data_IF_758459906572
#
_entry.id   IF_758459906572
#
_cell.length_a   1.000
_cell.length_b   1.000
_cell.length_c   1.000
_cell.angle_alpha   90.00
_cell.angle_beta   90.00
_cell.angle_gamma   90.00
#
_symmetry.space_group_name_H-M   'P 1'
#
loop_
_entity.id
_entity.type
_entity.pdbx_description
1 polymer ?
#
# COMPACT_ATOMS: atom_id res chain seq x y z
N UNK A 1 17.66 -53.48 4.32
CA UNK A 1 16.01 -53.05 4.09
C UNK A 1 16.11 -51.63 4.74
N UNK A 2 16.10 -50.28 3.44
CA UNK A 2 15.34 -48.95 3.76
C UNK A 2 14.36 -48.85 3.57
N UNK A 3 13.13 -48.25 4.54
CA UNK A 3 11.79 -47.97 4.68
C UNK A 3 11.90 -47.23 4.02
N UNK A 4 11.14 -46.77 3.14
CA UNK A 4 11.21 -45.30 2.35
C UNK A 4 9.87 -44.52 3.16
N UNK A 5 10.04 -43.44 4.14
CA UNK A 5 9.00 -43.31 4.75
C UNK A 5 8.27 -41.65 3.74
N UNK A 6 7.30 -42.56 3.22
CA UNK A 6 6.30 -41.83 2.47
C UNK A 6 5.42 -40.65 3.30
N UNK A 7 5.83 -39.56 3.36
CA UNK A 7 5.41 -38.30 4.03
C UNK A 7 3.88 -38.46 3.07
N UNK A 8 3.02 -38.97 3.03
CA UNK A 8 1.65 -38.03 2.55
C UNK A 8 1.51 -36.73 3.02
N UNK A 9 2.53 -36.09 1.92
CA UNK A 9 1.68 -34.47 2.01
C UNK A 9 -0.36 -34.05 2.00
N UNK A 10 -0.57 -34.13 3.39
CA UNK A 10 -2.06 -33.53 3.89
C UNK A 10 -2.30 -31.75 2.75
N UNK A 11 -3.59 -32.29 2.15
CA UNK A 11 -3.72 -31.54 1.10
C UNK A 11 -4.10 -30.22 1.89
N UNK A 12 -3.51 -28.71 1.77
CA UNK A 12 -4.11 -27.57 1.96
C UNK A 12 -5.54 -27.12 2.39
N UNK A 13 -6.12 -26.95 3.33
CA UNK A 13 -7.39 -26.36 3.19
C UNK A 13 -8.51 -25.35 2.14
N UNK A 14 -9.09 -25.68 1.92
CA UNK A 14 -9.83 -24.94 0.92
C UNK A 14 -9.60 -23.85 1.31
N UNK A 15 -9.60 -22.90 2.17
CA UNK A 15 -9.26 -20.82 2.39
C UNK A 15 -7.96 -20.57 2.00
N UNK A 16 -6.97 -21.60 2.63
CA UNK A 16 -5.57 -21.16 1.72
C UNK A 16 -5.53 -21.13 0.47
N UNK A 17 -6.18 -22.47 -0.11
CA UNK A 17 -6.02 -22.40 -1.98
C UNK A 17 -6.60 -21.12 -2.79
N UNK A 18 -7.72 -20.55 -1.89
CA UNK A 18 -8.30 -19.60 -2.59
C UNK A 18 -7.83 -18.30 -2.08
N UNK A 19 -7.10 -18.09 -1.09
CA UNK A 19 -6.15 -16.64 -0.96
C UNK A 19 -4.70 -16.91 -1.41
N UNK A 20 -4.16 -17.97 -1.76
CA UNK A 20 -3.36 -18.13 -2.32
C UNK A 20 -3.66 -17.83 -4.16
N UNK A 21 -4.67 -18.53 -4.64
CA UNK A 21 -5.58 -17.89 -6.15
C UNK A 21 -5.19 -16.70 -6.19
N UNK A 22 -6.28 -15.70 -5.14
CA UNK A 22 -6.60 -14.47 -5.21
C UNK A 22 -5.13 -13.75 -5.24
N UNK A 23 -4.08 -13.88 -4.28
CA UNK A 23 -3.28 -13.46 -4.40
C UNK A 23 -2.46 -13.37 -5.69
N UNK A 24 -2.27 -14.42 -6.18
CA UNK A 24 -1.41 -15.01 -6.93
C UNK A 24 -2.09 -14.11 -8.37
N UNK A 25 -3.18 -13.93 -8.45
CA UNK A 25 -3.90 -13.08 -9.34
C UNK A 25 -3.19 -11.41 -9.29
N UNK A 26 -3.27 -11.05 -8.25
CA UNK A 26 -2.85 -10.00 -7.97
C UNK A 26 -1.21 -9.72 -8.52
N UNK A 27 -0.30 -10.51 -8.21
CA UNK A 27 1.31 -10.68 -8.38
C UNK A 27 1.35 -10.94 -10.14
N UNK A 28 0.49 -11.73 -10.25
CA UNK A 28 0.16 -11.56 -12.43
C UNK A 28 -0.11 -9.96 -12.55
N UNK A 29 -0.61 -9.57 -12.04
CA UNK A 29 -1.14 -7.91 -12.51
C UNK A 29 0.32 -7.26 -12.28
N UNK A 30 0.94 -6.94 -11.31
CA UNK A 30 1.69 -6.37 -10.99
C UNK A 30 3.02 -6.53 -11.67
N UNK A 31 3.35 -7.89 -12.26
CA UNK A 31 3.98 -8.51 -13.15
C UNK A 31 3.94 -8.02 -14.56
N UNK A 32 2.64 -7.75 -14.85
CA UNK A 32 2.19 -7.24 -16.01
C UNK A 32 2.79 -5.88 -16.16
N UNK A 33 1.94 -5.11 -14.93
CA UNK A 33 2.00 -3.71 -15.42
C UNK A 33 3.62 -3.18 -15.52
N UNK A 34 4.45 -4.68 -14.59
CA UNK A 34 5.94 -3.93 -14.53
C UNK A 34 6.61 -3.76 -15.98
N UNK A 35 6.22 -5.11 -16.67
CA UNK A 35 6.52 -5.67 -17.99
C UNK A 35 6.19 -4.26 -19.07
N UNK A 36 5.34 -3.68 -18.70
CA UNK A 36 4.40 -2.76 -19.94
C UNK A 36 5.03 -1.13 -19.61
N UNK A 37 5.94 -0.84 -18.09
CA UNK A 37 6.66 0.12 -17.68
C UNK A 37 7.79 0.23 -18.72
N UNK A 38 8.29 1.30 -19.12
CA UNK A 38 9.04 1.77 -20.22
C UNK A 38 10.44 2.08 -19.17
N UNK A 39 11.53 0.99 -19.62
CA UNK A 39 13.10 0.86 -18.59
C UNK A 39 12.99 2.48 -18.00
N UNK A 40 12.41 2.60 -16.73
CA UNK A 40 12.73 3.87 -15.95
C UNK A 40 14.11 4.35 -16.35
N UNK A 41 14.65 5.45 -16.97
CA UNK A 41 15.85 6.22 -17.58
C UNK A 41 16.38 6.42 -15.87
N UNK A 42 17.11 6.21 -15.41
CA UNK A 42 17.83 6.15 -14.63
C UNK A 42 17.44 7.43 -14.20
N UNK A 43 16.76 8.23 -13.56
CA UNK A 43 16.01 10.00 -13.33
C UNK A 43 17.47 9.98 -12.85
N UNK A 44 18.71 10.74 -13.23
CA UNK A 44 19.19 12.01 -12.67
C UNK A 44 18.48 12.50 -11.53
N UNK A 45 19.33 12.96 -10.21
CA UNK A 45 18.88 12.76 -9.12
C UNK A 45 18.01 13.89 -9.35
N UNK A 46 16.46 14.48 -9.62
CA UNK A 46 15.83 15.37 -10.23
C UNK A 46 16.08 16.45 -9.15
N UNK A 47 16.78 17.31 -10.17
CA UNK A 47 17.04 18.90 -9.38
C UNK A 47 15.61 19.52 -9.09
N UNK A 48 15.15 19.29 -7.65
CA UNK A 48 14.07 19.61 -7.36
C UNK A 48 13.25 20.60 -8.22
N UNK A 49 12.36 20.04 -8.95
CA UNK A 49 11.86 21.04 -9.95
C UNK A 49 11.12 22.08 -9.31
N UNK A 50 10.95 22.35 -8.23
CA UNK A 50 10.33 23.63 -7.33
C UNK A 50 11.43 23.88 -6.99
N UNK A 51 12.47 23.95 -7.14
CA UNK A 51 13.94 25.06 -6.47
C UNK A 51 14.32 25.60 -7.72
N UNK A 52 13.95 25.33 -9.58
CA UNK A 52 13.82 25.76 -10.35
C UNK A 52 12.48 26.54 -10.72
N UNK A 53 11.15 26.04 -9.91
CA UNK A 53 10.11 26.85 -10.40
C UNK A 53 9.32 27.97 -9.63
N UNK A 54 10.38 28.00 -8.92
CA UNK A 54 9.88 28.51 -7.66
C UNK A 54 8.68 28.55 -6.87
N UNK A 55 8.13 27.05 -7.12
CA UNK A 55 7.07 26.94 -6.68
C UNK A 55 7.42 26.52 -5.24
N UNK A 56 7.16 27.09 -3.74
CA UNK A 56 6.80 26.85 -2.86
C UNK A 56 5.59 26.18 -3.10
N UNK A 57 5.12 24.68 -2.59
CA UNK A 57 4.37 24.35 -2.28
C UNK A 57 4.03 24.81 -0.67
N UNK A 58 3.35 25.58 -0.80
CA UNK A 58 2.72 26.05 0.72
C UNK A 58 2.46 24.92 1.47
N UNK A 59 2.91 25.04 2.92
CA UNK A 59 2.62 23.79 3.79
C UNK A 59 0.65 23.99 4.19
N UNK A 60 0.33 23.91 3.04
CA UNK A 60 -1.07 24.35 3.22
C UNK A 60 -2.17 23.36 3.20
N UNK A 61 -1.75 22.28 3.18
CA UNK A 61 -3.09 20.90 3.38
C UNK A 61 -3.19 20.74 5.24
N UNK A 62 -2.79 22.65 5.51
CA UNK A 62 -3.57 22.62 6.66
C UNK A 62 -4.90 22.50 7.07
N UNK A 63 -5.51 21.35 7.28
CA UNK A 63 -6.73 21.49 8.16
C UNK A 63 -6.92 21.60 9.12
N UNK A 64 -6.17 23.00 9.83
CA UNK A 64 -5.68 23.61 10.99
C UNK A 64 -5.43 22.92 12.13
N UNK A 65 -4.78 21.24 11.74
CA UNK A 65 -4.47 20.50 13.23
C UNK A 65 -3.20 19.82 12.39
N UNK A 66 -2.24 20.22 13.58
CA UNK A 66 -0.92 19.52 13.38
C UNK A 66 -0.74 18.47 13.45
N UNK A 67 0.00 17.84 12.67
CA UNK A 67 0.21 16.64 12.31
C UNK A 67 1.23 16.04 13.53
N UNK A 68 0.41 15.15 14.65
CA UNK A 68 1.03 14.78 15.49
C UNK A 68 2.28 14.12 15.85
N UNK A 69 3.08 14.27 16.63
CA UNK A 69 4.05 13.25 16.86
C UNK A 69 3.78 12.21 16.57
N UNK A 70 4.92 11.60 16.26
CA UNK A 70 5.50 9.99 15.74
C UNK A 70 5.13 9.33 17.33
N UNK A 71 4.18 8.06 17.43
CA UNK A 71 4.03 7.40 18.42
C UNK A 71 3.38 6.16 18.08
N UNK A 72 3.37 5.06 18.96
CA UNK A 72 3.16 4.01 19.02
C UNK A 72 1.76 3.26 18.67
N UNK A 73 1.55 2.76 17.85
CA UNK A 73 -0.03 2.24 17.55
C UNK A 73 -0.49 3.54 16.22
N UNK A 74 0.55 4.48 15.77
CA UNK A 74 -0.14 5.32 14.70
C UNK A 74 0.49 4.37 13.55
N UNK A 75 -0.01 5.12 12.21
CA UNK A 75 0.08 4.86 10.73
C UNK A 75 0.56 5.58 10.20
N UNK A 76 1.61 5.47 9.20
CA UNK A 76 2.31 7.05 8.38
C UNK A 76 2.79 6.52 7.35
N UNK A 77 2.38 7.90 6.49
CA UNK A 77 2.93 7.46 5.43
C UNK A 77 3.95 8.27 5.12
N UNK A 78 5.10 7.60 4.19
CA UNK A 78 6.65 7.95 4.68
C UNK A 78 6.51 9.05 3.67
N UNK A 79 7.35 9.83 3.74
CA UNK A 79 7.69 11.63 2.51
C UNK A 79 8.58 10.54 1.65
N UNK A 80 7.90 10.64 0.19
CA UNK A 80 9.11 10.28 -1.02
C UNK A 80 10.29 10.97 -1.20
N UNK A 81 11.41 11.15 -0.06
CA UNK A 81 12.73 11.57 0.66
C UNK A 81 13.88 10.73 -0.45
N UNK A 82 13.31 9.53 -0.82
CA UNK A 82 14.27 9.11 -1.00
C UNK A 82 14.07 7.68 -2.36
N UNK A 83 14.60 7.11 -2.90
CA UNK A 83 14.45 6.48 -4.32
C UNK A 83 13.59 5.07 -3.90
N UNK A 84 13.44 4.58 -2.62
CA UNK A 84 12.65 3.41 -2.55
C UNK A 84 10.90 4.32 -2.52
N UNK A 85 10.96 5.55 -1.54
CA UNK A 85 9.65 6.23 -1.37
C UNK A 85 9.36 7.09 -2.54
N UNK A 86 9.96 6.80 -3.44
CA UNK A 86 9.07 7.52 -4.99
C UNK A 86 8.99 6.00 -5.33
N UNK A 87 9.35 4.93 -5.48
CA UNK A 87 8.97 4.40 -6.12
C UNK A 87 7.75 3.60 -6.05
N UNK A 88 7.01 3.97 -5.00
CA UNK A 88 5.81 3.86 -4.39
C UNK A 88 5.28 4.36 -3.23
N UNK A 89 4.21 4.77 -2.63
CA UNK A 89 3.49 5.00 -1.11
C UNK A 89 3.88 4.51 -0.44
N UNK A 90 4.41 4.45 1.19
CA UNK A 90 5.20 3.83 1.97
C UNK A 90 3.92 3.68 3.40
N UNK A 91 3.23 3.16 3.28
CA UNK A 91 2.62 3.34 4.90
C UNK A 91 3.63 2.18 5.52
N UNK A 92 3.00 2.73 7.40
CA UNK A 92 3.94 2.04 8.10
C UNK A 92 2.75 2.09 9.42
N UNK A 93 3.06 1.02 10.05
CA UNK A 93 2.63 0.92 11.04
C UNK A 93 3.67 0.95 12.19
N UNK A 94 3.74 2.11 13.22
CA UNK A 94 4.70 2.51 14.52
C UNK A 94 4.50 1.62 15.29
N UNK A 95 5.35 0.20 16.31
CA UNK A 95 4.40 -0.79 16.65
C UNK A 95 5.26 -0.14 17.59
N UNK A 96 6.96 0.09 18.05
CA UNK A 96 7.34 -0.03 19.91
C UNK A 96 8.02 1.35 19.35
N UNK A 97 8.74 2.25 20.19
CA UNK A 97 9.51 3.09 20.66
C UNK A 97 10.68 2.70 21.28
N UNK A 98 11.68 2.98 20.90
CA UNK A 98 13.32 2.69 21.90
C UNK A 98 14.15 3.30 21.81
N UNK A 99 14.86 4.47 22.67
CA UNK A 99 15.75 5.23 22.46
C UNK A 99 15.83 6.44 20.78
N UNK A 100 15.15 6.93 20.97
CA UNK A 100 14.25 7.89 19.77
C UNK A 100 13.97 7.07 18.53
N UNK A 101 14.04 5.79 18.35
CA UNK A 101 14.14 4.46 17.20
C UNK A 101 12.48 3.78 17.23
N UNK A 102 11.91 4.06 16.14
CA UNK A 102 10.53 3.28 16.28
C UNK A 102 10.70 1.87 15.40
N UNK A 103 10.17 0.65 15.63
CA UNK A 103 10.20 -0.14 15.01
C UNK A 103 8.79 -0.01 14.25
N UNK A 104 8.99 -0.99 13.21
CA UNK A 104 7.88 -0.44 12.09
C UNK A 104 7.63 -1.68 11.49
N UNK A 105 6.37 -1.64 10.86
CA UNK A 105 6.09 -2.88 9.82
C UNK A 105 5.49 -1.88 9.03
N UNK A 106 6.16 -2.21 7.28
CA UNK A 106 5.32 -1.86 6.41
C UNK A 106 3.82 -2.50 6.17
N UNK A 107 2.61 -1.52 5.61
CA UNK A 107 1.83 -2.33 4.59
C UNK A 107 2.11 -3.50 3.87
N UNK A 108 1.67 -3.98 2.77
CA UNK A 108 1.99 -4.12 2.18
C UNK A 108 1.11 -3.68 0.24
N UNK A 109 1.64 -3.65 -0.59
CA UNK A 109 1.00 -3.35 -1.89
C UNK A 109 -0.10 -4.34 -2.32
N UNK A 110 -0.22 -5.23 -1.32
CA UNK A 110 -1.52 -6.30 -1.97
C UNK A 110 -2.82 -6.56 -0.78
N UNK A 111 -3.55 -6.41 -1.84
CA UNK A 111 -4.73 -6.38 -0.74
C UNK A 111 -5.09 -8.59 0.01
N UNK A 112 -4.31 -9.09 -0.84
CA UNK A 112 -4.14 -10.43 0.03
C UNK A 112 -2.73 -10.64 0.59
N UNK A 113 -3.03 -11.33 1.84
CA UNK A 113 -1.65 -11.73 2.54
C UNK A 113 -0.55 -13.12 1.58
N UNK A 114 0.41 -13.07 1.58
CA UNK A 114 1.22 -14.03 0.76
C UNK A 114 1.41 -15.05 1.55
N UNK A 115 1.97 -14.56 2.66
CA UNK A 115 2.39 -16.19 4.10
C UNK A 115 2.44 -15.85 5.62
N UNK A 116 2.59 -16.48 6.47
CA UNK A 116 2.03 -16.71 7.25
C UNK A 116 2.33 -14.91 8.51
N UNK A 117 3.48 -14.45 8.06
CA UNK A 117 4.00 -13.33 8.53
C UNK A 117 3.34 -11.77 7.65
N UNK A 118 2.27 -12.03 7.45
CA UNK A 118 1.15 -11.04 6.58
C UNK A 118 0.09 -11.27 7.14
N UNK A 119 -0.41 -9.81 8.02
CA UNK A 119 -1.97 -9.77 8.63
C UNK A 119 -2.56 -9.17 8.08
N UNK A 120 -3.63 -9.58 7.16
CA UNK A 120 -5.07 -9.23 7.28
C UNK A 120 -5.41 -8.43 8.08
N UNK A 121 -5.74 -6.96 7.52
CA UNK A 121 -6.78 -6.20 8.90
C UNK A 121 -7.78 -5.98 7.91
N UNK A 122 -8.92 -5.40 8.74
CA UNK A 122 -10.50 -4.92 8.35
C UNK A 122 -10.65 -3.93 7.23
N UNK A 123 -9.54 -3.16 7.25
CA UNK A 123 -9.55 -1.71 6.41
C UNK A 123 -9.59 -1.84 4.72
N UNK A 124 -10.93 -1.14 4.53
CA UNK A 124 -11.34 -0.66 3.44
C UNK A 124 -10.29 -0.29 1.98
N UNK A 125 -9.40 0.71 2.74
CA UNK A 125 -8.23 0.96 1.98
C UNK A 125 -7.38 -0.14 1.40
N UNK A 126 -6.86 -0.14 -0.02
CA UNK A 126 -6.58 -1.55 0.08
C UNK A 126 -5.09 -1.47 0.28
N UNK A 127 -4.41 -0.26 0.30
CA UNK A 127 -2.81 0.04 0.92
C UNK A 127 -2.79 -0.24 2.43
N UNK A 128 -3.81 -0.53 3.18
CA UNK A 128 -3.77 -0.78 4.72
C UNK A 128 -4.29 -2.42 4.83
N UNK A 129 -4.60 -3.18 3.64
CA UNK A 129 -4.75 -4.49 3.98
C UNK A 129 -4.44 -4.78 4.57
N UNK A 130 -3.02 -5.46 4.60
CA UNK A 130 -1.86 -6.16 4.69
C UNK A 130 -1.06 -5.65 5.57
N UNK A 131 -0.45 -5.94 6.66
CA UNK A 131 0.59 -5.77 7.35
C UNK A 131 1.97 -7.17 7.87
N UNK A 132 2.67 -6.30 6.68
CA UNK A 132 3.96 -7.49 7.00
C UNK A 132 4.81 -7.13 8.46
N UNK A 133 4.07 -8.23 9.15
CA UNK A 133 5.23 -8.42 10.36
C UNK A 133 6.39 -8.99 10.25
N UNK A 134 6.43 -9.54 9.30
CA UNK A 134 7.90 -10.78 8.88
C UNK A 134 8.65 -9.54 8.48
N UNK A 135 8.53 -8.03 7.45
CA UNK A 135 9.06 -7.52 7.44
C UNK A 135 9.77 -5.79 8.53
N UNK A 136 10.07 -6.48 9.41
CA UNK A 136 9.68 -4.91 10.53
C UNK A 136 11.31 -4.60 9.94
N UNK A 137 11.10 -3.52 10.19
CA UNK A 137 12.52 -2.19 10.07
C UNK A 137 12.11 -1.69 11.31
N UNK A 138 13.48 -0.76 11.46
CA UNK A 138 13.97 0.25 12.57
C UNK A 138 13.93 1.63 12.26
N UNK A 139 12.97 2.58 12.02
CA UNK A 139 13.58 3.74 11.35
C UNK A 139 13.42 5.09 12.81
N UNK A 140 14.29 5.90 12.33
CA UNK A 140 14.85 7.01 13.47
C UNK A 140 13.12 8.36 13.91
N UNK A 141 12.98 8.55 14.82
CA UNK A 141 12.27 9.68 14.91
C UNK A 141 12.27 10.96 13.82
N UNK A 142 13.06 11.31 13.54
CA UNK A 142 13.56 12.29 12.58
C UNK A 142 12.98 12.06 11.11
N UNK A 143 13.08 10.99 10.51
CA UNK A 143 12.54 10.45 9.60
C UNK A 143 10.86 10.56 9.45
N UNK A 144 10.31 10.05 10.60
CA UNK A 144 9.16 9.78 10.90
C UNK A 144 8.06 11.02 11.01
N UNK A 145 8.94 11.80 11.93
CA UNK A 145 8.83 13.55 11.99
C UNK A 145 8.37 14.34 11.00
N UNK A 146 8.70 13.68 9.68
CA UNK A 146 8.73 13.99 8.20
C UNK A 146 7.67 13.39 7.38
N UNK A 147 7.09 12.64 7.99
CA UNK A 147 6.01 11.74 7.49
C UNK A 147 4.58 12.22 7.47
N UNK A 148 3.47 11.84 7.27
CA UNK A 148 2.25 12.27 7.42
C UNK A 148 1.17 11.13 7.71
N UNK A 149 0.94 11.81 9.40
CA UNK A 149 -0.42 11.12 9.54
C UNK A 149 -1.80 10.02 9.04
N UNK A 150 -2.10 9.05 9.53
CA UNK A 150 -2.97 8.19 8.24
C UNK A 150 -4.11 7.90 9.45
N UNK A 151 -3.55 7.48 10.54
CA UNK A 151 -4.67 6.80 10.97
C UNK A 151 -3.75 6.05 12.79
N UNK A 152 -4.47 5.24 12.87
CA UNK A 152 -3.57 4.19 14.37
C UNK A 152 -4.54 3.31 13.93
N UNK A 153 -4.02 2.38 14.30
CA UNK A 153 -4.11 0.60 14.63
C UNK A 153 -5.09 0.03 15.74
N UNK A 154 -6.69 -0.45 15.54
CA UNK A 154 -6.97 -0.55 16.79
C UNK A 154 -6.66 -1.73 17.79
N UNK A 155 -7.09 -1.01 18.76
CA UNK A 155 -6.60 -2.46 20.23
C UNK A 155 -6.70 -3.78 19.49
N UNK A 156 -7.68 -4.31 18.55
CA UNK A 156 -7.20 -5.16 17.88
C UNK A 156 -6.61 -5.99 17.17
N UNK A 157 -5.95 -4.54 16.36
CA UNK A 157 -5.06 -4.79 15.30
C UNK A 157 -3.63 -5.32 16.27
N UNK A 158 -3.81 -4.26 16.94
CA UNK A 158 -2.47 -3.94 18.00
C UNK A 158 -1.87 -5.41 18.57
N UNK A 159 -3.11 -6.12 19.36
CA UNK A 159 -3.00 -7.22 19.72
C UNK A 159 -2.92 -8.40 18.96
N UNK A 160 -3.23 -8.68 17.76
CA UNK A 160 -3.41 -9.57 16.71
C UNK A 160 -1.84 -9.09 16.01
N UNK A 161 -1.49 -7.93 15.85
CA UNK A 161 -0.14 -8.14 15.34
C UNK A 161 1.09 -8.42 16.70
N UNK A 162 1.08 -8.52 17.81
CA UNK A 162 1.63 -8.73 18.92
C UNK A 162 1.61 -10.17 18.90
N UNK A 163 0.75 -11.17 18.41
CA UNK A 163 0.36 -12.08 18.61
C UNK A 163 1.25 -12.77 17.35
N UNK A 164 0.93 -12.49 16.15
CA UNK A 164 1.54 -12.54 14.95
C UNK A 164 3.13 -12.58 14.94
N UNK A 165 3.82 -11.33 15.73
CA UNK A 165 4.88 -11.12 15.91
C UNK A 165 5.46 -12.34 16.70
N UNK A 166 4.80 -12.74 18.32
CA UNK A 166 5.41 -13.58 19.03
C UNK A 166 4.96 -15.16 18.42
N UNK A 167 4.25 -15.54 17.61
CA UNK A 167 4.26 -16.49 16.43
C UNK A 167 5.54 -16.65 15.65
N UNK A 168 6.00 -15.62 15.32
CA UNK A 168 6.59 -15.78 13.95
C UNK A 168 8.40 -15.93 14.97
N UNK A 169 8.72 -15.26 16.19
CA UNK A 169 9.59 -15.48 17.00
C UNK A 169 9.67 -16.76 17.53
N UNK A 170 8.72 -18.13 17.28
CA UNK A 170 8.30 -19.65 17.99
C UNK A 170 7.88 -18.93 19.58
N UNK A 171 7.65 -18.08 19.53
CA UNK A 171 7.32 -17.91 21.03
C UNK A 171 5.68 -18.24 21.79
N UNK A 172 5.19 -18.44 20.84
CA UNK A 172 3.89 -18.81 20.99
C UNK A 172 3.08 -19.58 19.53
N UNK A 173 2.40 -20.25 20.16
CA UNK A 173 1.39 -20.91 18.45
C UNK A 173 0.06 -19.49 18.59
N UNK A 174 -0.04 -19.88 17.18
CA UNK A 174 -0.67 -18.76 16.81
C UNK A 174 -2.33 -19.11 16.64
N UNK A 175 -3.91 -18.43 17.41
CA UNK A 175 -5.17 -18.63 17.13
C UNK A 175 -5.42 -19.01 16.00
N UNK A 176 -5.97 -20.31 15.56
CA UNK A 176 -6.81 -20.75 13.87
C UNK A 176 -7.34 -19.50 13.72
N UNK A 177 -8.06 -18.66 14.24
CA UNK A 177 -9.22 -17.77 13.65
C UNK A 177 -7.81 -16.81 12.68
N UNK A 178 -6.63 -15.71 13.67
CA UNK A 178 -5.71 -14.93 13.67
C UNK A 178 -4.86 -15.92 12.53
N UNK A 179 -4.60 -16.92 12.50
CA UNK A 179 -4.41 -17.98 11.34
C UNK A 179 -4.64 -17.92 10.37
N UNK A 180 -6.03 -17.62 10.11
CA UNK A 180 -6.82 -17.34 8.80
C UNK A 180 -6.70 -15.94 8.36
N UNK A 181 -6.42 -14.93 9.13
CA UNK A 181 -6.45 -13.90 8.37
C UNK A 181 -4.79 -13.57 8.30
N UNK A 182 -4.23 -14.58 8.36
CA UNK A 182 -2.15 -14.62 7.68
C UNK A 182 -2.65 -15.82 6.69
N UNK A 183 -2.01 -15.34 5.68
CA UNK A 183 -0.97 -15.81 3.91
C UNK A 183 -1.00 -17.26 4.41
N UNK A 184 -1.06 -18.14 3.20
CA UNK A 184 -1.01 -19.49 3.91
C UNK A 184 0.92 -19.57 3.59
N UNK A 185 1.11 -20.76 4.77
CA UNK A 185 2.60 -21.36 4.35
C UNK A 185 3.38 -21.60 2.89
N UNK A 186 4.45 -20.97 3.04
CA UNK A 186 5.63 -21.38 2.21
C UNK A 186 6.22 -22.74 2.07
N UNK A 187 5.42 -23.73 1.59
CA UNK A 187 5.92 -24.86 1.00
C UNK A 187 7.02 -25.38 0.39
N UNK A 188 6.67 -24.67 -0.96
CA UNK A 188 7.72 -25.09 -1.95
C UNK A 188 8.99 -24.51 -2.12
N UNK A 189 10.03 -24.44 -2.74
CA UNK A 189 11.04 -23.98 -2.55
C UNK A 189 11.02 -22.95 -4.23
N UNK A 190 10.33 -23.82 -5.20
CA UNK A 190 10.09 -23.00 -6.23
C UNK A 190 8.80 -22.05 -6.12
N UNK A 191 8.19 -21.76 -5.01
CA UNK A 191 6.72 -20.57 -4.74
C UNK A 191 7.28 -19.68 -5.17
N UNK A 192 6.37 -18.65 -5.81
CA UNK A 192 6.33 -17.49 -6.43
C UNK A 192 6.61 -16.26 -5.81
N UNK A 193 5.72 -16.95 -4.71
CA UNK A 193 5.88 -16.05 -2.94
C UNK A 193 7.34 -15.55 -2.59
N UNK A 194 8.32 -16.26 -3.36
CA UNK A 194 9.54 -16.04 -2.32
C UNK A 194 10.34 -14.97 -3.49
N UNK A 195 9.81 -14.89 -4.73
CA UNK A 195 10.58 -13.80 -5.08
C UNK A 195 9.87 -12.42 -4.54
N UNK A 196 8.45 -12.26 -4.60
CA UNK A 196 8.07 -11.22 -4.03
C UNK A 196 8.43 -11.19 -2.22
N UNK A 197 9.04 -12.19 -1.42
CA UNK A 197 9.28 -11.87 -0.46
C UNK A 197 10.93 -11.42 -0.48
N UNK A 198 11.65 -11.49 -1.50
CA UNK A 198 12.85 -11.09 -1.94
C UNK A 198 13.08 -10.28 -2.35
N UNK A 199 11.92 -9.17 -3.08
CA UNK A 199 11.75 -7.92 -3.59
C UNK A 199 11.13 -7.10 -2.28
N UNK A 200 10.47 -7.37 -1.88
CA UNK A 200 9.45 -6.42 -0.23
C UNK A 200 10.92 -6.61 0.81
N UNK A 201 11.75 -7.34 1.32
CA UNK A 201 12.86 -7.24 1.73
C UNK A 201 14.05 -6.69 1.40
N UNK A 202 14.20 -6.86 0.13
CA UNK A 202 15.42 -5.16 -0.15
C UNK A 202 15.36 -4.67 -0.38
N UNK A 203 13.57 -3.86 -0.96
CA UNK A 203 12.84 -2.71 -0.40
C UNK A 203 12.72 -2.09 0.77
N UNK A 204 12.57 -2.67 1.84
CA UNK A 204 13.06 -2.38 3.10
C UNK A 204 14.37 -2.33 3.63
N UNK A 205 14.96 -3.05 3.26
CA UNK A 205 16.48 -2.46 3.82
C UNK A 205 17.21 -1.15 2.86
N UNK A 206 16.63 -0.95 1.47
CA UNK A 206 17.26 0.52 1.21
C UNK A 206 16.56 1.53 1.89
N UNK A 207 15.14 1.65 2.36
CA UNK A 207 14.51 2.04 3.41
C UNK A 207 15.44 2.43 4.30
N UNK A 208 15.96 1.70 5.17
CA UNK A 208 16.28 1.64 6.40
C UNK A 208 17.77 2.25 6.04
N UNK A 209 18.37 2.05 4.94
CA UNK A 209 19.98 2.12 4.79
C UNK A 209 19.75 4.64 4.13
N UNK A 210 18.51 4.01 3.45
CA UNK A 210 18.43 5.74 3.39
C UNK A 210 18.32 6.60 4.77
N UNK A 211 17.22 5.90 6.23
CA UNK A 211 17.55 6.37 6.99
C UNK A 211 18.97 6.50 7.88
N UNK A 212 19.90 5.90 8.14
CA UNK A 212 20.77 6.09 8.30
C UNK A 212 21.78 6.74 8.05
N UNK A 213 21.81 7.09 6.65
CA UNK A 213 22.29 8.08 5.56
C UNK A 213 22.25 9.43 6.06
N UNK A 214 21.07 9.56 6.56
CA UNK A 214 20.42 10.93 6.83
C UNK A 214 21.01 12.02 7.51
N UNK A 215 21.92 12.95 7.92
CA UNK A 215 22.23 13.56 9.14
C UNK A 215 21.50 13.66 9.60
N UNK A 216 21.96 13.88 11.24
CA UNK A 216 21.14 14.55 12.01
C UNK A 216 21.26 15.70 11.67
N UNK A 217 20.21 16.03 10.97
CA UNK A 217 20.55 17.53 10.36
C UNK A 217 20.06 18.44 11.94
N UNK A 218 21.21 19.36 12.09
CA UNK A 218 21.28 20.15 13.21
C UNK A 218 20.03 21.33 12.96
N UNK A 219 19.63 21.24 14.30
CA UNK A 219 18.43 22.43 14.51
C UNK A 219 17.97 23.22 13.06
N UNK A 220 16.83 23.02 12.42
CA UNK A 220 16.06 23.48 11.42
C UNK A 220 16.48 24.60 10.98
N UNK A 221 17.41 24.55 9.99
CA UNK A 221 17.81 25.71 9.29
C UNK A 221 16.93 26.26 9.04
N UNK A 222 16.64 27.59 9.51
CA UNK A 222 15.26 28.02 9.11
C UNK A 222 15.73 28.56 7.75
N UNK A 223 14.52 27.85 6.82
CA UNK A 223 14.73 27.91 5.51
C UNK A 223 14.87 29.42 5.27
N UNK A 224 15.85 29.92 4.60
CA UNK A 224 15.20 31.56 4.70
C UNK A 224 14.25 31.71 3.96
N UNK A 225 13.69 32.42 4.69
CA UNK A 225 12.38 33.44 4.46
C UNK A 225 12.73 34.04 3.38
N UNK A 226 12.76 33.61 2.17
CA UNK A 226 12.90 34.31 0.45
C UNK A 226 11.70 35.55 0.66
N UNK A 227 11.81 36.52 0.77
CA UNK A 227 10.98 37.18 1.32
C UNK A 227 10.49 37.54 0.40
N UNK A 228 8.95 37.66 0.46
CA UNK A 228 7.50 37.44 -0.17
C UNK A 228 7.80 38.94 -1.44
N UNK A 229 8.78 39.29 -1.63
CA UNK A 229 9.45 40.71 -2.55
C UNK A 229 8.93 40.36 -3.84
N UNK A 230 7.29 40.70 -4.32
CA UNK A 230 7.18 41.49 -5.72
C UNK A 230 7.10 40.93 -6.42
N UNK A 231 6.66 39.21 -6.93
CA UNK A 231 6.13 39.27 -7.87
C UNK A 231 4.98 39.75 -8.53
N UNK A 232 5.28 40.68 -9.44
CA UNK A 232 3.73 41.54 -9.88
C UNK A 232 3.65 40.02 -10.78
N UNK A 233 2.04 40.72 -10.36
CA UNK A 233 0.56 39.75 -11.19
C UNK A 233 0.76 39.44 -12.56
N UNK A 234 1.44 38.34 -12.50
CA UNK A 234 1.15 38.01 -14.27
C UNK A 234 -0.21 36.92 -14.31
N UNK A 235 -1.05 38.26 -14.23
CA UNK A 235 -2.72 38.17 -14.15
C UNK A 235 -2.87 38.01 -15.70
N UNK A 236 -2.80 36.55 -16.40
CA UNK A 236 -3.09 37.17 -17.67
C UNK A 236 -4.71 36.76 -18.15
N UNK A 237 -5.07 37.70 -18.73
CA UNK A 237 -6.36 37.78 -18.80
C UNK A 237 -6.81 36.61 -19.48
N UNK A 238 -8.16 35.63 -19.10
CA UNK A 238 -8.32 34.28 -19.58
C UNK A 238 -9.42 34.63 -20.75
N UNK A 239 -8.86 34.28 -21.89
CA UNK A 239 -10.16 34.43 -22.74
C UNK A 239 -11.09 33.27 -22.62
N UNK A 240 -12.26 33.97 -22.64
CA UNK A 240 -13.82 33.62 -22.60
C UNK A 240 -13.89 32.29 -23.58
N UNK A 241 -13.94 31.22 -22.44
CA UNK A 241 -14.39 29.88 -23.39
C UNK A 241 -15.25 29.66 -24.11
N UNK A 242 -15.40 29.61 -25.27
CA UNK A 242 -16.01 29.84 -26.46
C UNK A 242 -17.71 28.67 -25.70
N UNK A 243 -18.45 29.11 -25.50
CA UNK A 243 -20.00 28.29 -25.47
C UNK A 243 -20.25 28.17 -26.86
N UNK A 244 -19.58 26.77 -27.10
CA UNK A 244 -20.00 25.90 -28.87
C UNK A 244 -21.06 25.82 -28.54
N UNK A 245 -22.70 25.87 -28.90
CA UNK A 245 -23.81 25.56 -29.13
C UNK A 245 -23.60 24.22 -29.92
N UNK A 246 -23.96 23.22 -29.18
CA UNK A 246 -24.40 22.20 -30.28
C UNK A 246 -25.80 22.32 -30.91
N UNK A 247 -25.54 22.18 -32.38
CA UNK A 247 -26.81 22.18 -32.67
C UNK A 247 -28.10 20.97 -32.76
N UNK A 248 -29.28 21.02 -32.31
CA UNK A 248 -30.35 20.38 -31.90
C UNK A 248 -30.16 19.24 -33.10
N UNK A 249 -29.65 17.82 -32.88
CA UNK A 249 -30.86 17.32 -34.11
C UNK A 249 -32.01 16.33 -34.43
N UNK A 250 -31.77 16.52 -35.53
CA UNK A 250 -33.49 16.22 -36.43
C UNK A 250 -34.05 14.74 -35.86
N UNK A 251 -35.03 15.09 -35.96
CA UNK A 251 -35.89 13.74 -35.71
C UNK A 251 -35.98 12.90 -36.75
N UNK A 252 -35.57 11.26 -36.67
CA UNK A 252 -35.69 10.43 -38.31
C UNK A 252 -36.87 10.24 -37.27
N UNK A 253 -37.72 10.52 -38.70
CA UNK A 253 -39.11 9.87 -38.70
C UNK A 253 -39.33 8.19 -39.41
N UNK A 254 -40.34 7.57 -38.72
CA UNK A 254 -40.84 5.78 -39.30
C UNK A 254 -40.14 5.07 -38.96
N UNK A 255 -40.23 3.57 -38.94
CA UNK A 255 -42.14 3.13 -38.83
C UNK A 255 -41.81 2.04 -38.87
N UNK A 256 -42.24 1.36 -37.69
CA UNK A 256 -43.20 -0.12 -37.53
C UNK A 256 -42.59 -1.36 -37.85
N UNK A 257 -42.93 -2.25 -36.92
CA UNK A 257 -43.45 -3.54 -37.61
C UNK A 257 -43.14 -4.47 -36.38
N UNK A 258 -43.62 -5.05 -35.82
CA UNK A 258 -43.91 -6.70 -35.84
C UNK A 258 -44.16 -7.84 -34.43
N UNK A 259 -45.46 -7.66 -33.99
CA UNK A 259 -45.86 -8.59 -32.75
C UNK A 259 -44.43 -10.00 -33.00
N UNK A 260 -44.89 -10.36 -31.88
CA UNK A 260 -44.72 -11.57 -31.52
C UNK A 260 -44.82 -12.25 -29.60
N UNK A 261 -45.80 -12.55 -29.39
CA UNK A 261 -46.28 -13.52 -28.28
C UNK A 261 -45.28 -14.95 -27.48
N UNK A 262 -44.76 -15.11 -27.08
CA UNK A 262 -44.56 -16.61 -26.18
C UNK A 262 -44.59 -16.38 -24.99
N UNK A 263 -45.73 -16.55 -24.18
CA UNK A 263 -45.89 -17.46 -22.61
C UNK A 263 -44.64 -18.30 -22.42
N UNK A 264 -44.43 -18.75 -21.48
CA UNK A 264 -43.81 -19.61 -20.69
C UNK A 264 -44.22 -19.41 -19.26
N UNK A 265 -45.45 -19.96 -17.98
CA UNK A 265 -45.35 -20.27 -17.25
C UNK A 265 -44.09 -21.36 -16.45
N UNK A 266 -43.56 -21.87 -15.77
CA UNK A 266 -43.36 -22.92 -15.29
C UNK A 266 -42.59 -23.14 -14.08
N UNK A 267 -43.80 -23.27 -13.14
CA UNK A 267 -44.32 -24.38 -12.03
C UNK A 267 -43.34 -25.16 -11.23
N UNK A 268 -42.43 -25.15 -10.57
CA UNK A 268 -41.33 -26.21 -10.22
C UNK A 268 -41.21 -26.40 -8.32
N UNK A 269 -42.23 -26.82 -7.50
CA UNK A 269 -42.48 -26.85 -6.72
C UNK A 269 -41.43 -29.07 -6.28
N UNK A 270 -41.42 -28.72 -4.84
CA UNK A 270 -40.95 -30.03 -4.19
C UNK A 270 -39.20 -30.11 -3.93
N UNK A 271 -39.19 -30.61 -2.53
CA UNK A 271 -40.05 -30.78 -1.35
C UNK A 271 -39.18 -30.93 -0.15
N UNK A 272 -39.32 -31.27 1.05
CA UNK A 272 -38.96 -32.29 2.38
C UNK A 272 -37.54 -32.09 2.89
#
# INVERSE_FOLDING_TARGET
>A
MKRRLSVALQPPPAWQRQRLRRWLGEWQIEQRLAADQPPRESAAPARDPRAAAGWSCGAEYATGKADPAPAAGQIRLLRPDDAATRERPVFVALLSRRAGMFTVAPFGRFAEPAFEGELATERSAPALRVLCLWNLAVLPAVRLARSWWVGRLSKAERTAAAAVRRHLAGRAALAPELAQRCGPPLRHPADPRQEYRAEERFFMARLQAAAAVAPPTAAAEAWPETEAAALERAAEQRATYGSGRRPPAAPADGAAGGDASASRQGSGAGGR
#
